data_IF_615502981990
#
_entry.id   IF_615502981990
#
_cell.length_a   1.000
_cell.length_b   1.000
_cell.length_c   1.000
_cell.angle_alpha   90.00
_cell.angle_beta   90.00
_cell.angle_gamma   90.00
#
_symmetry.space_group_name_H-M   'P 1'
#
loop_
_entity.id
_entity.type
_entity.pdbx_description
1 polymer ?
#
# COMPACT_ATOMS: atom_id res chain seq x y z
N UNK A 1 -2.40 33.01 -25.22
CA UNK A 1 -1.68 32.74 -24.46
C UNK A 1 -2.36 32.37 -23.11
N UNK A 2 -3.50 32.69 -22.45
CA UNK A 2 -4.24 32.32 -21.72
C UNK A 2 -4.78 30.83 -21.61
N UNK A 3 -5.27 30.37 -22.88
CA UNK A 3 -5.37 28.75 -23.21
C UNK A 3 -4.34 28.01 -23.15
N UNK A 4 -3.15 28.21 -23.55
CA UNK A 4 -1.79 27.52 -23.77
C UNK A 4 -1.66 27.62 -22.26
N UNK A 5 -1.24 28.38 -21.09
CA UNK A 5 -0.94 28.27 -19.88
C UNK A 5 -1.87 27.60 -19.30
N UNK A 6 -3.08 27.64 -19.34
CA UNK A 6 -3.96 26.52 -18.90
C UNK A 6 -3.85 25.30 -19.17
N UNK A 7 -3.58 24.67 -20.47
CA UNK A 7 -3.41 23.63 -20.91
C UNK A 7 -2.19 23.05 -20.63
N UNK A 8 -1.53 23.73 -19.72
CA UNK A 8 0.16 23.73 -19.45
C UNK A 8 -0.16 22.78 -17.79
N UNK A 9 -0.24 24.30 -17.13
CA UNK A 9 -0.15 24.11 -15.56
C UNK A 9 -1.44 23.14 -14.95
N UNK A 10 -2.64 22.69 -15.86
CA UNK A 10 -3.59 21.29 -15.17
C UNK A 10 -3.31 20.70 -15.50
N UNK A 11 -2.54 20.01 -16.23
CA UNK A 11 -1.90 18.74 -16.64
C UNK A 11 -0.77 18.59 -15.61
N UNK A 12 0.10 19.52 -15.46
CA UNK A 12 1.32 19.21 -14.27
C UNK A 12 0.78 19.35 -12.26
N UNK A 13 -0.28 19.91 -12.36
CA UNK A 13 -0.85 19.51 -11.31
C UNK A 13 -2.12 18.55 -10.97
N UNK A 14 -2.08 18.44 -11.53
CA UNK A 14 -3.69 16.76 -11.94
C UNK A 14 -2.44 15.63 -11.70
N UNK A 15 -1.38 15.62 -12.42
CA UNK A 15 -0.36 14.63 -12.40
C UNK A 15 0.47 14.60 -11.06
N UNK A 16 0.09 15.23 -10.46
CA UNK A 16 1.05 15.69 -8.65
C UNK A 16 -0.37 15.21 -8.08
N UNK A 17 -1.24 15.69 -7.84
CA UNK A 17 -2.37 15.19 -7.31
C UNK A 17 -2.55 13.65 -7.37
N UNK A 18 -2.92 13.38 -8.88
CA UNK A 18 -3.07 11.89 -9.05
C UNK A 18 -1.44 10.65 -8.48
N UNK A 19 -0.42 11.50 -8.44
CA UNK A 19 0.74 10.68 -7.56
C UNK A 19 0.55 10.23 -6.22
N UNK A 20 -0.04 11.90 -5.59
CA UNK A 20 -0.30 11.97 -4.33
C UNK A 20 -1.48 11.25 -4.10
N UNK A 21 -2.53 11.06 -4.73
CA UNK A 21 -3.61 9.62 -3.83
C UNK A 21 -3.20 8.66 -4.46
N UNK A 22 -2.44 8.06 -5.33
CA UNK A 22 -2.37 6.84 -5.54
C UNK A 22 -1.15 6.30 -4.24
N UNK A 23 -0.16 7.14 -3.79
CA UNK A 23 0.46 7.02 -2.90
C UNK A 23 -0.14 6.78 -1.67
N UNK A 24 -0.82 7.67 -1.38
CA UNK A 24 -1.87 8.04 -0.04
C UNK A 24 -2.65 6.46 0.07
N UNK A 25 -3.17 6.02 -1.01
CA UNK A 25 -4.28 4.70 -1.75
C UNK A 25 -3.24 3.33 -1.21
N UNK A 26 -2.04 3.35 -1.53
CA UNK A 26 -0.78 2.25 -0.95
C UNK A 26 -0.53 2.26 0.39
N UNK A 27 -0.91 3.74 1.11
CA UNK A 27 -0.43 3.67 2.57
C UNK A 27 -1.52 3.23 3.11
N UNK A 28 -2.53 3.76 2.67
CA UNK A 28 -4.02 3.28 3.08
C UNK A 28 -4.19 1.82 3.24
N UNK A 29 -4.10 1.07 2.29
CA UNK A 29 -4.21 -0.06 1.88
C UNK A 29 -3.32 -0.71 2.44
N UNK A 30 -1.98 -0.70 2.86
CA UNK A 30 -1.30 -1.26 3.63
C UNK A 30 -1.49 -1.04 5.29
N UNK A 31 -1.44 -0.07 5.97
CA UNK A 31 -1.48 0.16 6.89
C UNK A 31 -2.72 0.06 7.52
N UNK A 32 -3.73 0.87 6.82
CA UNK A 32 -5.11 1.70 8.02
C UNK A 32 -6.23 0.31 7.79
N UNK A 33 -6.01 -0.66 6.86
CA UNK A 33 -7.04 -1.62 6.66
C UNK A 33 -6.41 -2.53 7.26
N UNK A 34 -5.35 -2.60 7.43
CA UNK A 34 -4.95 -4.11 7.90
C UNK A 34 -5.18 -3.34 9.18
N UNK A 35 -4.66 -2.53 10.49
CA UNK A 35 -5.01 -2.08 10.97
C UNK A 35 -7.10 -2.34 11.68
N UNK A 36 -7.58 -1.65 10.53
CA UNK A 36 -8.88 -1.84 10.89
C UNK A 36 -9.26 -3.09 11.19
N UNK A 37 -8.97 -4.07 10.23
CA UNK A 37 -9.16 -5.50 10.17
C UNK A 37 -8.70 -6.30 11.24
N UNK A 38 -7.63 -5.82 11.72
CA UNK A 38 -6.82 -7.17 12.36
C UNK A 38 -6.19 -6.46 13.84
N UNK A 39 -6.63 -5.39 14.07
CA UNK A 39 -6.31 -4.77 15.13
C UNK A 39 -6.86 -4.99 16.12
N UNK A 40 -7.05 -6.22 16.71
CA UNK A 40 -6.91 -6.87 18.39
C UNK A 40 -5.90 -6.46 18.84
N UNK A 41 -5.65 -5.29 20.63
CA UNK A 41 -4.47 -5.61 21.10
C UNK A 41 -3.77 -6.33 20.90
N UNK A 42 -3.71 -7.48 20.93
CA UNK A 42 -3.45 -8.99 21.01
C UNK A 42 -2.11 -9.22 19.55
N UNK A 43 -2.29 -8.52 18.68
CA UNK A 43 -1.78 -8.99 17.23
C UNK A 43 -1.06 -8.10 16.72
N UNK A 44 -0.93 -6.51 16.54
CA UNK A 44 -0.24 -5.58 15.92
C UNK A 44 0.61 -4.67 16.62
N UNK A 45 1.12 -4.60 17.70
CA UNK A 45 2.31 -3.84 18.30
C UNK A 45 3.47 -3.50 16.90
N UNK A 46 3.64 -4.07 16.09
CA UNK A 46 4.92 -4.19 15.17
C UNK A 46 4.24 -3.37 13.82
N UNK A 47 5.82 -2.76 13.51
CA UNK A 47 5.43 -2.06 11.83
C UNK A 47 4.79 -2.71 10.97
N UNK A 48 3.48 -2.57 10.00
CA UNK A 48 3.22 -3.04 9.01
C UNK A 48 3.88 -2.84 7.69
N UNK A 49 4.88 -2.14 7.28
CA UNK A 49 5.76 -1.78 6.28
C UNK A 49 7.03 -2.25 6.86
N UNK A 50 7.75 -2.83 5.75
CA UNK A 50 9.37 -2.97 5.91
C UNK A 50 10.16 -1.90 5.34
N UNK A 51 11.26 -1.91 5.81
CA UNK A 51 11.96 -0.67 5.43
C UNK A 51 12.39 -0.76 3.73
N UNK A 52 12.23 -2.17 3.18
CA UNK A 52 12.51 -2.29 1.76
C UNK A 52 11.30 -1.65 0.59
N UNK A 53 10.26 -1.51 1.22
CA UNK A 53 8.73 -1.25 0.79
C UNK A 53 9.06 0.17 0.00
N UNK A 54 9.81 0.76 1.39
CA UNK A 54 9.99 2.71 1.52
C UNK A 54 9.78 2.84 0.23
N UNK A 55 10.58 2.66 -0.62
CA UNK A 55 10.47 2.99 -2.88
C UNK A 55 9.64 2.55 -3.16
N UNK A 56 8.64 1.82 -2.74
CA UNK A 56 7.64 1.38 -3.01
C UNK A 56 6.41 2.64 -3.03
N UNK A 57 6.34 3.25 -1.78
CA UNK A 57 5.74 4.78 -1.52
C UNK A 57 6.41 5.74 -2.70
N UNK A 58 7.07 5.97 -3.42
CA UNK A 58 8.02 6.49 -3.54
C UNK A 58 7.85 6.62 -5.29
N UNK A 59 7.41 5.52 -5.89
CA UNK A 59 6.85 5.26 -7.37
C UNK A 59 6.27 6.03 -7.74
N UNK A 60 5.05 5.98 -7.59
CA UNK A 60 3.92 7.11 -7.94
C UNK A 60 4.83 8.37 -7.99
N UNK A 61 5.85 9.48 -7.13
CA UNK A 61 6.51 10.32 -7.28
C UNK A 61 7.18 10.39 -8.48
N UNK A 62 8.11 9.26 -8.73
CA UNK A 62 8.95 9.59 -9.96
C UNK A 62 8.21 9.12 -11.21
N UNK A 63 7.21 8.48 -11.11
CA UNK A 63 6.12 8.63 -12.23
C UNK A 63 5.71 9.95 -12.67
N UNK A 64 5.93 10.68 -11.48
CA UNK A 64 5.13 12.13 -11.80
C UNK A 64 6.39 12.79 -12.48
N UNK A 65 7.35 13.20 -11.58
CA UNK A 65 8.50 13.47 -12.34
C UNK A 65 8.46 13.40 -13.98
N UNK A 66 8.65 12.37 -14.17
CA UNK A 66 9.20 11.89 -15.47
C UNK A 66 7.91 12.67 -16.30
N UNK A 67 6.50 12.40 -16.29
CA UNK A 67 5.13 12.65 -17.19
C UNK A 67 5.59 14.13 -17.16
N UNK A 68 6.13 15.11 -16.13
CA UNK A 68 5.72 16.14 -15.75
C UNK A 68 6.89 16.84 -16.90
N UNK A 69 8.31 16.38 -16.51
CA UNK A 69 9.40 16.28 -17.91
C UNK A 69 8.94 16.25 -19.15
N UNK A 70 8.42 15.23 -19.94
CA UNK A 70 8.25 14.71 -20.75
C UNK A 70 6.39 15.88 -21.62
N UNK A 71 5.92 16.00 -20.58
CA UNK A 71 4.92 16.95 -21.08
C UNK A 71 5.92 18.52 -21.25
N UNK A 72 6.67 18.92 -20.37
CA UNK A 72 7.47 20.06 -20.44
C UNK A 72 8.20 19.94 -22.31
N UNK A 73 8.75 18.42 -22.39
CA UNK A 73 9.59 18.89 -23.70
C UNK A 73 8.28 19.24 -24.86
N UNK A 74 7.44 18.20 -24.71
CA UNK A 74 6.13 17.91 -25.95
C UNK A 74 5.69 19.61 -25.73
N UNK A 75 5.32 20.23 -25.43
CA UNK A 75 4.95 21.53 -25.24
C UNK A 75 6.28 22.77 -25.59
N UNK A 76 7.62 22.26 -25.85
CA UNK A 76 8.52 23.49 -26.49
C UNK A 76 8.66 23.35 -27.93
N UNK A 77 7.86 21.76 -28.05
CA UNK A 77 7.92 21.24 -29.52
C UNK A 77 6.37 22.01 -30.32
N UNK A 78 5.31 22.15 -29.31
CA UNK A 78 4.23 22.08 -29.97
C UNK A 78 3.55 23.78 -30.48
N UNK A 79 4.62 24.69 -29.95
CA UNK A 79 4.10 26.16 -29.87
C UNK A 79 5.65 26.61 -30.51
N UNK A 80 5.78 26.78 -32.27
CA UNK A 80 6.50 27.18 -32.78
C UNK A 80 6.65 28.83 -33.03
N UNK A 81 7.61 29.34 -32.32
CA UNK A 81 7.87 30.74 -32.53
C UNK A 81 7.66 31.40 -33.96
N UNK A 82 6.94 32.61 -34.11
CA UNK A 82 7.30 33.19 -35.20
C UNK A 82 7.91 34.58 -34.74
N UNK A 83 9.00 35.24 -35.70
CA UNK A 83 9.88 36.23 -34.71
C UNK A 83 9.07 37.21 -34.30
N UNK A 84 8.37 37.97 -34.44
CA UNK A 84 7.19 38.77 -33.46
C UNK A 84 6.48 38.39 -32.20
N UNK A 85 6.89 36.97 -31.78
CA UNK A 85 6.30 36.36 -30.39
C UNK A 85 7.20 35.28 -29.65
N UNK A 86 8.28 35.96 -30.12
CA UNK A 86 9.70 35.07 -29.18
C UNK A 86 10.08 35.21 -27.79
N UNK A 87 9.99 36.57 -27.94
CA UNK A 87 9.87 36.88 -26.10
C UNK A 87 8.78 36.31 -25.75
N UNK A 88 7.33 36.71 -26.03
CA UNK A 88 6.17 36.21 -25.21
C UNK A 88 6.38 34.44 -25.51
N UNK A 89 6.77 33.74 -26.15
CA UNK A 89 7.25 32.07 -26.32
C UNK A 89 8.04 32.03 -25.29
N UNK A 90 9.31 32.45 -24.71
CA UNK A 90 10.31 32.50 -24.40
C UNK A 90 9.61 32.86 -22.78
N UNK A 91 8.85 33.26 -22.38
CA UNK A 91 8.39 33.83 -21.31
C UNK A 91 7.32 32.74 -21.11
N UNK A 92 6.84 32.32 -21.38
CA UNK A 92 5.50 31.26 -21.72
C UNK A 92 6.44 29.76 -21.17
N UNK A 93 7.57 29.51 -21.42
CA UNK A 93 8.13 28.31 -21.59
C UNK A 93 8.67 28.61 -20.26
N UNK A 94 9.58 29.95 -19.94
CA UNK A 94 9.99 30.06 -18.24
C UNK A 94 8.93 29.62 -17.35
N UNK A 95 7.80 30.47 -17.34
CA UNK A 95 6.48 30.00 -16.26
C UNK A 95 6.27 28.74 -15.81
N UNK A 96 6.04 27.95 -17.56
CA UNK A 96 5.39 26.16 -17.03
C UNK A 96 6.84 26.07 -16.60
N UNK A 97 8.13 25.74 -16.54
CA UNK A 97 9.29 25.26 -16.04
C UNK A 97 9.64 25.97 -14.90
N UNK A 98 9.47 27.01 -14.10
CA UNK A 98 9.30 27.26 -12.73
C UNK A 98 7.98 26.78 -12.18
N UNK A 99 6.70 26.55 -12.54
CA UNK A 99 5.61 26.10 -12.08
C UNK A 99 6.08 24.66 -11.57
N UNK A 100 6.74 23.85 -12.91
CA UNK A 100 6.79 22.44 -12.71
C UNK A 100 8.22 22.19 -11.71
N UNK A 101 8.71 22.67 -11.67
CA UNK A 101 9.71 22.93 -10.42
C UNK A 101 9.02 23.00 -9.14
N UNK A 102 8.71 23.94 -8.68
CA UNK A 102 7.65 23.86 -7.60
C UNK A 102 6.70 23.51 -7.11
N UNK A 103 5.78 22.28 -8.44
CA UNK A 103 5.31 21.59 -8.30
C UNK A 103 6.11 20.18 -7.60
N UNK A 104 6.87 20.07 -8.25
CA UNK A 104 7.71 18.67 -7.93
C UNK A 104 8.77 18.45 -6.32
N UNK A 105 9.03 20.10 -6.06
CA UNK A 105 9.27 20.82 -4.84
C UNK A 105 8.61 20.18 -3.63
N UNK A 106 7.31 20.95 -4.15
CA UNK A 106 5.94 20.99 -3.85
C UNK A 106 5.36 19.71 -2.93
N UNK A 107 5.85 18.65 -3.77
CA UNK A 107 5.38 17.62 -3.46
C UNK A 107 5.65 16.66 -2.83
N UNK A 108 7.15 16.74 -3.06
CA UNK A 108 8.89 15.97 -2.67
C UNK A 108 8.21 16.46 -0.99
N UNK A 109 8.29 17.48 -0.70
CA UNK A 109 7.86 18.00 0.81
C UNK A 109 6.57 17.26 1.53
N UNK A 110 5.28 17.35 0.95
CA UNK A 110 4.51 16.49 1.62
C UNK A 110 4.59 15.32 1.58
N UNK A 111 5.21 14.52 0.90
CA UNK A 111 5.38 13.31 0.88
C UNK A 111 6.55 13.09 2.05
N UNK A 112 7.74 13.56 2.40
CA UNK A 112 8.25 13.46 3.42
C UNK A 112 7.24 13.38 4.48
N UNK A 113 6.75 15.06 4.71
CA UNK A 113 6.19 15.41 5.86
C UNK A 113 5.35 13.88 6.46
N UNK A 114 4.31 13.43 5.41
CA UNK A 114 3.75 12.64 5.19
C UNK A 114 3.72 11.03 5.98
N UNK A 115 5.31 10.71 5.42
CA UNK A 115 6.07 9.32 5.30
C UNK A 115 6.85 9.59 6.90
N UNK A 116 7.30 11.02 7.53
CA UNK A 116 7.97 11.66 8.86
C UNK A 116 7.15 10.02 9.99
N UNK A 117 6.12 10.27 10.05
CA UNK A 117 5.00 9.01 11.26
C UNK A 117 5.22 8.08 10.83
N UNK A 118 5.87 7.15 9.50
CA UNK A 118 5.58 5.99 9.67
C UNK A 118 6.51 5.06 10.24
N UNK A 119 6.23 4.31 10.87
CA UNK A 119 7.29 3.20 11.59
C UNK A 119 7.99 2.24 10.63
N UNK A 120 9.01 2.11 10.18
CA UNK A 120 9.49 0.58 9.58
C UNK A 120 9.88 -0.29 10.53
N UNK A 121 9.76 -1.48 9.94
CA UNK A 121 10.39 -2.65 10.30
C UNK A 121 11.47 -2.89 10.49
N UNK A 122 12.61 -2.85 11.45
CA UNK A 122 13.86 -3.17 11.48
C UNK A 122 14.15 -4.75 11.28
N UNK A 123 15.47 -5.58 11.01
CA UNK A 123 15.85 -6.72 10.91
C UNK A 123 15.37 -7.32 12.02
N UNK A 124 15.98 -6.77 13.43
CA UNK A 124 16.02 -7.36 15.17
C UNK A 124 14.38 -7.37 15.54
N UNK A 125 13.11 -6.49 14.92
CA UNK A 125 12.43 -6.54 15.18
C UNK A 125 11.15 -7.48 14.59
N UNK A 126 11.98 -8.07 13.50
CA UNK A 126 11.18 -9.09 12.88
C UNK A 126 11.42 -10.35 13.11
N UNK A 127 12.82 -10.54 13.58
CA UNK A 127 13.59 -11.60 14.08
C UNK A 127 12.69 -12.01 15.36
N UNK A 128 12.71 -11.40 16.91
CA UNK A 128 11.88 -11.32 17.70
C UNK A 128 10.53 -11.72 17.52
N UNK A 129 9.77 -10.61 16.94
CA UNK A 129 8.56 -10.97 16.52
C UNK A 129 8.16 -12.48 15.65
N UNK A 130 9.07 -13.54 15.16
CA UNK A 130 8.91 -14.57 14.36
C UNK A 130 9.19 -15.33 15.76
N UNK A 131 10.27 -15.49 16.33
CA UNK A 131 10.38 -16.53 17.39
C UNK A 131 9.11 -16.22 18.18
N UNK A 132 8.87 -15.19 18.89
CA UNK A 132 7.66 -15.87 19.46
C UNK A 132 6.46 -15.52 19.09
N UNK A 133 6.12 -15.64 17.79
CA UNK A 133 4.77 -15.70 16.90
C UNK A 133 5.00 -17.79 16.54
N UNK A 134 6.37 -18.20 16.98
CA UNK A 134 6.80 -19.63 16.55
C UNK A 134 6.55 -20.46 18.06
N UNK A 135 6.35 -19.96 19.32
CA UNK A 135 6.52 -20.33 20.27
C UNK A 135 4.78 -20.47 20.57
N UNK A 136 4.22 -19.38 20.19
CA UNK A 136 2.44 -19.12 20.26
C UNK A 136 1.79 -20.04 19.70
N UNK A 137 2.58 -20.18 18.34
CA UNK A 137 2.14 -21.09 17.07
C UNK A 137 1.75 -22.45 17.72
N UNK A 138 3.05 -22.97 18.50
CA UNK A 138 2.96 -24.21 19.11
C UNK A 138 1.68 -24.98 19.86
N UNK A 139 1.25 -23.68 20.56
CA UNK A 139 0.04 -23.59 21.26
C UNK A 139 -1.19 -23.89 20.37
N UNK A 140 -1.47 -24.05 19.29
CA UNK A 140 -2.80 -24.12 18.01
C UNK A 140 -2.65 -25.27 18.23
N UNK A 141 -4.26 -25.37 17.73
CA UNK A 141 -4.76 -27.23 17.22
C UNK A 141 -3.92 -27.22 15.92
N UNK A 142 -3.84 -28.75 15.87
CA UNK A 142 -3.32 -29.26 15.07
C UNK A 142 -4.18 -29.57 13.59
N UNK A 143 -5.75 -28.65 13.34
CA UNK A 143 -6.55 -28.36 12.59
C UNK A 143 -6.09 -27.14 11.93
N UNK A 144 -5.79 -26.21 10.29
CA UNK A 144 -6.08 -25.43 10.62
C UNK A 144 -7.87 -25.41 10.08
N UNK A 145 -8.38 -24.29 10.75
CA UNK A 145 -9.92 -23.58 10.66
C UNK A 145 -10.31 -23.28 9.31
N UNK A 146 -11.17 -23.90 8.94
CA UNK A 146 -11.83 -23.17 7.82
C UNK A 146 -12.66 -22.09 8.05
N UNK A 147 -12.41 -20.92 6.96
CA UNK A 147 -12.16 -19.64 6.85
C UNK A 147 -13.72 -19.80 6.24
N UNK A 148 -15.05 -19.34 7.26
CA UNK A 148 -16.31 -19.20 6.94
C UNK A 148 -17.27 -18.32 7.33
N UNK A 149 -17.53 -17.15 6.31
CA UNK A 149 -18.19 -16.26 6.61
C UNK A 149 -19.56 -16.39 6.08
N UNK A 150 -20.61 -17.01 7.54
CA UNK A 150 -22.04 -17.28 7.23
C UNK A 150 -22.43 -16.17 6.69
N UNK A 151 -22.40 -15.39 6.19
CA UNK A 151 -23.53 -14.22 6.20
C UNK A 151 -22.48 -13.61 5.01
N UNK A 152 -21.65 -14.15 3.97
CA UNK A 152 -21.47 -13.62 2.96
C UNK A 152 -20.97 -14.43 1.77
N UNK A 153 -20.87 -13.97 0.20
CA UNK A 153 -21.33 -14.70 -1.26
C UNK A 153 -20.26 -15.47 -0.93
N UNK A 154 -20.68 -16.97 -1.63
CA UNK A 154 -19.66 -18.38 -1.60
C UNK A 154 -18.04 -17.78 -2.99
N UNK A 155 -18.34 -16.74 -3.32
CA UNK A 155 -17.02 -16.04 -3.70
C UNK A 155 -15.69 -15.46 -2.68
N UNK A 156 -16.25 -14.66 -1.81
CA UNK A 156 -15.31 -14.19 -1.30
C UNK A 156 -14.68 -15.45 0.53
N UNK A 157 -15.67 -16.57 0.71
CA UNK A 157 -14.96 -17.62 1.05
C UNK A 157 -14.14 -18.21 0.13
N UNK A 158 -14.40 -18.27 -1.20
CA UNK A 158 -13.44 -18.57 -2.18
C UNK A 158 -11.93 -17.77 -2.24
N UNK A 159 -12.09 -16.56 -2.21
CA UNK A 159 -10.87 -16.13 -2.10
C UNK A 159 -9.68 -16.14 -1.36
N UNK A 160 -10.49 -15.99 -0.03
CA UNK A 160 -9.75 -16.27 1.16
C UNK A 160 -8.97 -17.56 1.18
N UNK A 161 -9.88 -18.36 0.73
CA UNK A 161 -9.19 -20.09 1.38
C UNK A 161 -8.11 -20.13 -0.29
N UNK A 162 -8.23 -19.13 -1.65
CA UNK A 162 -7.20 -19.09 -2.46
C UNK A 162 -5.92 -18.76 -1.64
N UNK A 163 -6.28 -16.95 -1.20
CA UNK A 163 -5.09 -16.50 -0.75
C UNK A 163 -4.25 -17.40 0.65
N UNK A 164 -5.08 -17.91 1.47
CA UNK A 164 -4.56 -19.33 2.26
C UNK A 164 -3.71 -20.28 1.51
N UNK A 165 -4.35 -20.76 0.45
CA UNK A 165 -3.55 -21.86 0.05
C UNK A 165 -2.12 -21.55 -0.77
N UNK A 166 -2.30 -20.09 -1.41
CA UNK A 166 -1.44 -19.63 -2.48
C UNK A 166 -0.30 -18.83 -1.47
N UNK A 167 -0.71 -18.72 -0.24
CA UNK A 167 0.77 -18.01 1.22
C UNK A 167 1.24 -19.42 1.70
N UNK A 168 0.25 -20.36 2.28
CA UNK A 168 0.62 -21.27 3.20
C UNK A 168 1.75 -21.96 2.32
N UNK A 169 1.32 -22.81 0.87
CA UNK A 169 2.36 -23.53 0.06
C UNK A 169 3.85 -22.74 0.12
N UNK A 170 3.93 -21.78 0.39
CA UNK A 170 5.34 -20.67 -0.04
C UNK A 170 6.05 -21.79 1.37
N UNK A 171 5.71 -21.44 2.20
CA UNK A 171 6.14 -22.00 4.14
C UNK A 171 7.19 -23.24 3.67
N UNK A 172 8.15 -23.14 3.76
CA UNK A 172 9.51 -24.21 3.81
C UNK A 172 10.42 -23.77 4.57
N UNK A 173 10.91 -24.91 5.25
CA UNK A 173 12.18 -24.87 6.43
C UNK A 173 13.51 -24.24 5.72
N UNK A 174 13.82 -24.06 4.30
CA UNK A 174 14.83 -22.61 3.91
C UNK A 174 14.49 -21.67 4.00
N UNK A 175 13.19 -20.96 4.51
CA UNK A 175 13.20 -19.52 4.66
C UNK A 175 13.68 -18.98 5.76
N UNK A 176 14.38 -18.13 5.09
CA UNK A 176 15.03 -17.04 6.52
C UNK A 176 13.72 -16.21 6.87
N UNK A 177 14.26 -15.82 8.78
CA UNK A 177 12.89 -15.41 9.65
C UNK A 177 12.12 -13.93 8.60
N UNK A 178 13.30 -13.30 8.32
CA UNK A 178 12.83 -12.03 7.41
C UNK A 178 11.93 -12.12 6.06
N UNK A 179 12.20 -14.10 5.36
CA UNK A 179 11.14 -13.99 4.33
C UNK A 179 9.82 -14.55 4.79
N UNK A 180 9.71 -15.27 6.32
CA UNK A 180 8.75 -15.62 6.50
C UNK A 180 7.88 -14.33 7.12
N UNK A 181 8.59 -13.14 7.30
CA UNK A 181 7.73 -12.27 8.18
C UNK A 181 7.35 -11.41 6.74
N UNK A 182 7.94 -11.65 5.35
CA UNK A 182 7.47 -10.97 4.72
C UNK A 182 6.26 -11.51 3.96
N UNK A 183 6.20 -13.03 3.74
CA UNK A 183 5.44 -13.44 3.28
C UNK A 183 4.36 -13.57 4.47
N UNK A 184 4.12 -13.34 5.74
CA UNK A 184 3.34 -13.34 6.90
C UNK A 184 2.60 -11.92 6.35
N UNK A 185 3.47 -10.90 5.73
CA UNK A 185 2.16 -9.49 5.83
C UNK A 185 2.18 -9.63 4.61
N UNK A 186 2.53 -10.33 3.60
CA UNK A 186 1.75 -10.48 2.12
C UNK A 186 0.32 -11.29 2.77
N UNK A 187 0.52 -12.21 3.07
CA UNK A 187 -1.10 -13.10 3.47
C UNK A 187 -1.88 -12.49 4.04
N UNK A 188 -1.46 -11.40 5.14
CA UNK A 188 -2.32 -10.54 6.17
C UNK A 188 -3.19 -9.17 5.27
N UNK A 189 -1.81 -8.86 4.32
CA UNK A 189 -2.28 -8.03 3.71
C UNK A 189 -3.73 -8.47 2.53
N UNK A 190 -3.55 -9.42 2.06
CA UNK A 190 -4.22 -9.98 0.49
C UNK A 190 -5.18 -10.60 1.33
N UNK A 191 -5.52 -10.96 2.45
CA UNK A 191 -6.97 -11.31 3.54
C UNK A 191 -7.40 -9.90 3.43
N UNK A 192 -6.70 -8.65 3.90
CA UNK A 192 -7.25 -7.73 4.61
C UNK A 192 -7.90 -6.93 3.11
N UNK A 193 -7.53 -7.70 2.05
CA UNK A 193 -8.14 -6.65 0.72
C UNK A 193 -9.11 -6.85 0.75
N UNK A 194 -9.08 -8.77 0.58
CA UNK A 194 -10.87 -9.86 0.31
C UNK A 194 -11.64 -8.66 1.04
N UNK A 195 -11.76 -9.04 2.85
CA UNK A 195 -12.40 -8.31 3.47
C UNK A 195 -13.29 -6.86 3.59
N UNK A 196 -11.72 -5.82 3.44
CA UNK A 196 -12.10 -4.52 3.00
C UNK A 196 -13.13 -4.89 1.69
N UNK A 197 -12.96 -5.44 0.53
CA UNK A 197 -13.93 -5.44 -0.65
C UNK A 197 -15.01 -5.50 -0.05
N UNK A 198 -15.18 -6.79 0.81
CA UNK A 198 -16.69 -7.43 1.45
C UNK A 198 -17.46 -6.33 1.71
N UNK A 199 -16.64 -5.55 2.74
CA UNK A 199 -17.23 -4.83 3.47
C UNK A 199 -17.64 -3.42 3.50
N UNK A 200 -17.03 -2.97 2.05
CA UNK A 200 -16.89 -1.79 1.30
C UNK A 200 -18.48 -1.96 0.65
N UNK A 201 -18.64 -3.29 -0.03
CA UNK A 201 -20.09 -3.35 -0.85
C UNK A 201 -21.40 -3.33 0.59
N UNK A 202 -21.04 -3.55 1.80
CA UNK A 202 -21.92 -3.48 2.93
C UNK A 202 -21.97 -1.95 3.37
N UNK A 203 -20.94 -1.04 2.56
CA UNK A 203 -21.49 0.13 3.67
C UNK A 203 -20.64 0.83 4.85
N UNK A 204 -20.20 -0.84 5.31
CA UNK A 204 -19.63 -0.67 7.09
C UNK A 204 -17.91 0.28 6.79
N UNK A 205 -18.50 1.29 7.85
CA UNK A 205 -17.26 2.23 8.30
C UNK A 205 -16.47 2.12 9.50
N UNK A 206 -17.18 1.50 10.87
CA UNK A 206 -17.00 1.80 12.13
C UNK A 206 -16.28 0.76 12.63
N UNK A 207 -15.24 0.58 13.30
CA UNK A 207 -14.04 -0.54 13.65
C UNK A 207 -15.26 -1.83 14.43
N UNK A 208 -16.54 -0.64 15.13
CA UNK A 208 -17.00 -1.76 15.90
C UNK A 208 -18.21 -2.68 15.03
N UNK A 209 -18.23 -2.03 14.03
CA UNK A 209 -19.39 -2.50 13.02
C UNK A 209 -18.39 -3.89 12.40
N UNK A 210 -17.28 -3.58 11.94
CA UNK A 210 -16.03 -4.34 11.39
C UNK A 210 -16.16 -5.58 12.19
N UNK A 211 -15.70 -5.68 12.90
CA UNK A 211 -15.53 -6.50 14.37
C UNK A 211 -17.02 -7.27 14.53
N UNK A 212 -18.12 -6.47 14.80
CA UNK A 212 -19.67 -8.11 14.67
C UNK A 212 -19.42 -8.33 13.37
N UNK A 213 -19.11 -8.12 12.21
CA UNK A 213 -19.28 -8.43 10.88
C UNK A 213 -18.53 -9.84 10.76
N UNK A 214 -17.44 -9.14 11.05
CA UNK A 214 -16.26 -10.70 10.89
C UNK A 214 -15.90 -11.53 12.01
N UNK A 215 -16.41 -11.53 13.03
CA UNK A 215 -16.41 -12.92 14.09
C UNK A 215 -15.27 -13.55 13.87
N UNK A 216 -14.09 -13.28 14.66
CA UNK A 216 -13.22 -14.25 14.44
C UNK A 216 -12.37 -14.28 13.75
N UNK A 217 -12.82 -13.99 12.14
CA UNK A 217 -11.80 -14.63 11.37
C UNK A 217 -10.79 -13.71 10.98
N UNK A 218 -10.44 -12.44 11.68
CA UNK A 218 -8.98 -11.93 11.61
C UNK A 218 -8.39 -12.56 12.70
N UNK A 219 -8.70 -13.50 13.28
CA UNK A 219 -7.92 -14.61 14.09
C UNK A 219 -7.39 -15.90 13.70
N UNK A 220 -8.91 -16.73 13.14
CA UNK A 220 -8.37 -17.44 12.20
C UNK A 220 -7.36 -17.40 11.41
N UNK A 221 -7.55 -16.32 10.54
CA UNK A 221 -6.76 -16.12 9.48
C UNK A 221 -4.98 -15.71 10.15
N UNK A 222 -4.78 -15.41 11.19
CA UNK A 222 -3.94 -15.42 12.06
C UNK A 222 -3.40 -16.39 12.63
N UNK A 223 -3.83 -17.55 13.16
CA UNK A 223 -3.40 -18.87 13.49
C UNK A 223 -3.65 -19.73 12.55
N UNK A 224 -4.25 -19.68 11.11
CA UNK A 224 -3.87 -20.30 10.56
C UNK A 224 -2.63 -21.03 10.07
N UNK A 225 -2.20 -19.14 9.58
CA UNK A 225 -0.23 -18.93 9.11
C UNK A 225 0.44 -19.44 10.52
N UNK A 226 0.17 -19.20 11.48
CA UNK A 226 2.00 -19.14 12.47
C UNK A 226 1.27 -21.02 12.73
N UNK A 227 0.23 -21.71 12.78
CA UNK A 227 0.15 -23.31 12.75
C UNK A 227 1.17 -23.65 11.89
N UNK A 228 0.82 -22.67 10.41
CA UNK A 228 1.53 -23.42 9.71
C UNK A 228 2.81 -23.27 9.20
N UNK A 229 3.23 -22.18 10.04
CA UNK A 229 4.80 -22.25 10.25
C UNK A 229 5.32 -22.77 11.06
N UNK A 230 4.82 -22.99 12.04
CA UNK A 230 5.40 -23.95 13.69
C UNK A 230 5.66 -25.47 13.23
N UNK A 231 4.43 -26.36 12.69
CA UNK A 231 4.86 -27.16 11.57
C UNK A 231 5.74 -27.49 10.82
N UNK A 232 6.07 -26.30 10.16
CA UNK A 232 7.37 -26.75 9.12
C UNK A 232 8.74 -26.48 9.86
N UNK A 233 8.59 -25.34 11.42
CA UNK A 233 10.00 -25.42 11.77
C UNK A 233 10.11 -26.32 13.05
N UNK A 234 8.90 -26.97 13.33
CA UNK A 234 9.65 -28.12 14.40
C UNK A 234 10.32 -29.39 13.42
#
# INVERSE_FOLDING_TARGET
MLIAISMCIIPILMSGFFAYLISWYILKRKIDFVKNIFDQEKFFKFPIILDREKNKIFIPYFIFIILNTLIFIIFCFIFTPSDDGYLQYMLLIGIIYIISIISIIWFIVLSIKKNKNIKFTNSEEEKDFIINQLEIGKTYEDKLEQINLQNSSNTYNMYLNLAQKRYIKRIDKSLTYEKIYELFLKYIRANCWILTQMLSKENIKSNIEINKKLQDIPEIIFKNFWNSVSRVFE
#
